data_IF_601953037633
#
_entry.id   IF_601953037633
#
_cell.length_a   1.000
_cell.length_b   1.000
_cell.length_c   1.000
_cell.angle_alpha   90.00
_cell.angle_beta   90.00
_cell.angle_gamma   90.00
#
_symmetry.space_group_name_H-M   'P 1'
#
loop_
_entity.id
_entity.type
_entity.pdbx_description
1 polymer ?
#
# COMPACT_ATOMS: atom_id res chain seq x y z
N UNK A 1 -24.62 -31.07 -23.01
CA UNK A 1 -23.99 -31.82 -21.88
C UNK A 1 -22.78 -30.93 -21.22
N UNK A 2 -22.59 -31.84 -19.42
CA UNK A 2 -21.83 -30.87 -19.10
C UNK A 2 -20.02 -32.09 -18.90
N UNK A 3 -19.27 -31.44 -19.24
CA UNK A 3 -18.16 -32.62 -19.37
C UNK A 3 -16.97 -32.04 -18.32
N UNK A 4 -16.78 -32.48 -16.95
CA UNK A 4 -15.48 -32.26 -16.16
C UNK A 4 -13.89 -32.66 -16.30
N UNK A 5 -13.50 -31.23 -16.50
CA UNK A 5 -11.89 -31.61 -17.20
C UNK A 5 -11.03 -31.27 -15.64
N UNK A 6 -10.10 -32.35 -15.39
CA UNK A 6 -9.50 -32.44 -13.78
C UNK A 6 -8.09 -32.89 -14.77
N UNK A 7 -7.49 -31.40 -13.97
CA UNK A 7 -5.79 -31.59 -14.15
C UNK A 7 -4.98 -31.28 -13.17
N UNK A 8 -3.90 -31.95 -12.45
CA UNK A 8 -3.28 -31.75 -10.96
C UNK A 8 -1.84 -31.39 -11.80
N UNK A 9 -1.31 -30.87 -11.30
CA UNK A 9 0.41 -30.03 -11.39
C UNK A 9 1.24 -30.14 -10.33
N UNK A 10 2.09 -30.24 -10.11
CA UNK A 10 3.70 -30.41 -9.75
C UNK A 10 3.75 -28.83 -8.96
N UNK A 11 3.50 -28.82 -7.85
CA UNK A 11 3.50 -27.50 -6.52
C UNK A 11 4.93 -27.22 -6.90
N UNK A 12 6.28 -28.07 -7.30
CA UNK A 12 7.37 -27.74 -6.71
C UNK A 12 8.02 -27.15 -8.03
N UNK A 13 7.57 -26.83 -8.96
CA UNK A 13 7.88 -26.37 -10.49
C UNK A 13 7.55 -25.22 -10.52
N UNK A 14 5.67 -25.49 -10.50
CA UNK A 14 5.03 -24.58 -11.36
C UNK A 14 3.98 -23.74 -10.44
N UNK A 15 3.61 -22.92 -10.12
CA UNK A 15 1.76 -22.99 -8.97
C UNK A 15 1.08 -23.08 -10.10
N UNK A 16 0.13 -23.87 -9.58
CA UNK A 16 -1.07 -24.13 -10.49
C UNK A 16 -2.03 -23.23 -10.65
N UNK A 17 -1.62 -21.81 -10.58
CA UNK A 17 -2.36 -20.28 -10.53
C UNK A 17 -1.74 -19.70 -12.04
N UNK A 18 -0.33 -20.16 -11.97
CA UNK A 18 0.02 -19.90 -13.38
C UNK A 18 -0.21 -20.59 -14.48
N UNK A 19 -0.56 -21.74 -14.20
CA UNK A 19 -0.50 -22.47 -15.37
C UNK A 19 -2.26 -22.26 -15.56
N UNK A 20 -3.17 -22.37 -14.84
CA UNK A 20 -4.69 -21.90 -15.12
C UNK A 20 -5.01 -20.39 -15.76
N UNK A 21 -3.98 -19.38 -15.31
CA UNK A 21 -4.14 -17.99 -15.85
C UNK A 21 -3.41 -18.53 -17.49
N UNK A 22 -2.28 -19.16 -17.76
CA UNK A 22 -2.12 -19.13 -18.96
C UNK A 22 -2.84 -19.67 -20.23
N UNK A 23 -3.69 -21.04 -19.61
CA UNK A 23 -4.53 -21.99 -20.27
C UNK A 23 -5.91 -21.04 -20.86
N UNK A 24 -6.49 -20.37 -19.79
CA UNK A 24 -7.55 -19.42 -20.02
C UNK A 24 -6.73 -18.25 -20.63
N UNK A 25 -5.92 -17.13 -20.93
CA UNK A 25 -5.58 -16.20 -21.59
C UNK A 25 -5.15 -16.64 -22.80
N UNK A 26 -4.56 -18.22 -23.03
CA UNK A 26 -4.03 -18.56 -24.26
C UNK A 26 -4.52 -20.00 -25.01
N UNK A 27 -5.46 -20.61 -24.74
CA UNK A 27 -6.07 -21.67 -25.15
C UNK A 27 -7.34 -21.64 -25.63
N UNK A 28 -7.77 -21.20 -24.40
CA UNK A 28 -9.54 -21.18 -24.19
C UNK A 28 -9.87 -20.05 -25.17
N UNK A 29 -9.48 -19.29 -25.39
CA UNK A 29 -10.34 -18.28 -26.45
C UNK A 29 -10.06 -18.95 -27.81
N UNK A 30 -9.08 -19.55 -28.07
CA UNK A 30 -8.65 -20.29 -29.89
C UNK A 30 -9.92 -21.12 -29.99
N UNK A 31 -10.51 -22.19 -28.44
CA UNK A 31 -11.13 -23.02 -28.31
C UNK A 31 -12.58 -23.00 -28.50
N UNK A 32 -13.14 -21.40 -28.24
CA UNK A 32 -14.35 -20.97 -28.44
C UNK A 32 -14.42 -20.57 -29.45
N UNK A 33 -13.02 -20.19 -30.68
CA UNK A 33 -13.09 -19.61 -31.58
C UNK A 33 -13.59 -20.76 -32.33
N UNK A 34 -12.77 -22.07 -32.28
CA UNK A 34 -13.44 -22.96 -33.33
C UNK A 34 -14.34 -23.61 -32.81
N UNK A 35 -15.40 -23.61 -31.99
CA UNK A 35 -16.74 -24.30 -31.34
C UNK A 35 -17.22 -22.99 -30.02
N UNK A 36 -18.10 -22.47 -30.63
CA UNK A 36 -18.90 -21.48 -30.77
C UNK A 36 -20.21 -21.93 -29.90
N UNK A 37 -20.56 -23.21 -30.10
CA UNK A 37 -21.49 -23.10 -29.10
C UNK A 37 -21.09 -24.02 -27.92
N UNK A 38 -20.07 -23.72 -27.37
CA UNK A 38 -19.18 -24.72 -25.58
C UNK A 38 -19.30 -23.09 -25.07
N UNK A 39 -19.32 -23.40 -23.62
CA UNK A 39 -19.03 -22.66 -22.81
C UNK A 39 -18.21 -23.34 -21.98
N UNK A 40 -16.67 -22.88 -21.31
CA UNK A 40 -16.07 -22.99 -20.80
C UNK A 40 -15.66 -22.23 -19.31
N UNK A 41 -15.75 -22.85 -18.63
CA UNK A 41 -15.73 -22.33 -16.73
C UNK A 41 -15.02 -22.93 -15.47
N UNK A 42 -14.41 -21.96 -15.30
CA UNK A 42 -13.42 -22.78 -14.04
C UNK A 42 -14.35 -23.01 -12.60
N UNK A 43 -14.43 -24.02 -12.22
CA UNK A 43 -15.12 -24.95 -11.33
C UNK A 43 -13.82 -25.63 -10.18
N UNK A 44 -14.46 -26.10 -9.04
CA UNK A 44 -13.61 -26.62 -7.78
C UNK A 44 -13.09 -25.47 -7.03
N UNK A 45 -11.90 -25.77 -7.08
CA UNK A 45 -10.53 -25.35 -5.84
C UNK A 45 -10.31 -23.98 -6.34
N UNK A 46 -10.37 -23.68 -8.22
CA UNK A 46 -10.43 -22.47 -9.09
C UNK A 46 -11.11 -21.67 -8.90
N UNK A 47 -12.69 -22.05 -8.66
CA UNK A 47 -13.83 -21.57 -8.43
C UNK A 47 -13.33 -20.50 -7.17
N UNK A 48 -13.44 -21.58 -6.06
CA UNK A 48 -13.39 -21.33 -5.09
C UNK A 48 -12.07 -20.13 -4.39
N UNK A 49 -11.62 -20.29 -4.92
CA UNK A 49 -10.07 -19.31 -5.19
C UNK A 49 -10.48 -17.98 -5.86
N UNK A 50 -11.10 -18.06 -7.02
CA UNK A 50 -11.49 -16.69 -7.41
C UNK A 50 -12.63 -15.90 -6.86
N UNK A 51 -13.78 -16.99 -6.36
CA UNK A 51 -14.15 -16.16 -4.78
C UNK A 51 -13.07 -15.73 -3.98
N UNK A 52 -12.84 -16.46 -3.45
CA UNK A 52 -12.16 -15.54 -2.00
C UNK A 52 -10.84 -14.39 -2.69
N UNK A 53 -10.48 -14.83 -3.68
CA UNK A 53 -9.92 -13.14 -4.40
C UNK A 53 -10.69 -11.58 -4.54
N UNK A 54 -11.94 -12.04 -5.16
CA UNK A 54 -12.61 -11.44 -4.91
C UNK A 54 -13.33 -10.67 -3.68
N UNK A 55 -13.48 -11.79 -2.80
CA UNK A 55 -13.58 -11.14 -1.36
C UNK A 55 -12.58 -10.24 -0.49
N UNK A 56 -11.49 -11.14 -0.84
CA UNK A 56 -10.01 -10.36 -0.48
C UNK A 56 -10.11 -8.96 -0.82
N UNK A 57 -10.02 -8.88 -1.93
CA UNK A 57 -10.11 -7.46 -2.65
C UNK A 57 -11.42 -6.48 -1.98
N UNK A 58 -12.45 -6.63 -1.75
CA UNK A 58 -13.50 -6.26 -1.92
C UNK A 58 -13.06 -5.81 -0.17
N UNK A 59 -12.56 -6.71 0.46
CA UNK A 59 -12.09 -6.76 2.25
C UNK A 59 -11.30 -5.57 2.32
N UNK A 60 -10.13 -5.86 1.62
CA UNK A 60 -8.75 -4.45 1.29
C UNK A 60 -9.28 -3.47 1.34
N UNK A 61 -10.42 -3.12 0.70
CA UNK A 61 -11.07 -1.96 0.00
C UNK A 61 -11.69 -1.42 1.00
N UNK A 62 -12.40 -2.12 1.88
CA UNK A 62 -13.33 -1.21 3.37
C UNK A 62 -12.16 -1.58 4.15
N UNK A 63 -11.39 -2.15 4.39
CA UNK A 63 -10.45 -2.32 4.96
C UNK A 63 -9.45 -0.62 4.91
N UNK A 64 -8.84 -0.10 3.74
CA UNK A 64 -8.28 0.76 3.74
C UNK A 64 -9.31 2.01 3.42
N UNK A 65 -10.74 2.46 3.58
CA UNK A 65 -11.96 3.06 3.81
C UNK A 65 -11.64 3.01 5.40
N UNK A 66 -11.88 2.07 6.45
CA UNK A 66 -11.35 2.18 7.76
C UNK A 66 -9.84 2.48 8.31
N UNK A 67 -8.81 2.64 7.49
CA UNK A 67 -7.55 2.92 8.02
C UNK A 67 -7.96 4.33 7.98
N UNK A 68 -8.16 5.07 6.67
CA UNK A 68 -8.20 6.28 6.14
C UNK A 68 -9.29 6.97 7.28
N UNK A 69 -10.35 6.67 7.62
CA UNK A 69 -11.17 7.15 8.82
C UNK A 69 -10.09 6.93 10.18
N UNK A 70 -9.40 6.35 10.63
CA UNK A 70 -8.60 5.80 11.47
C UNK A 70 -7.60 6.86 11.47
N UNK A 71 -7.11 7.16 10.00
CA UNK A 71 -5.73 7.74 10.41
C UNK A 71 -6.18 9.80 10.26
N UNK A 72 -7.49 10.27 9.86
CA UNK A 72 -8.22 11.02 9.94
C UNK A 72 -8.09 11.86 11.37
N UNK A 73 -8.58 10.85 12.42
CA UNK A 73 -8.50 11.43 13.59
C UNK A 73 -7.31 11.69 13.81
N UNK A 74 -5.97 11.35 14.26
CA UNK A 74 -4.77 11.89 14.62
C UNK A 74 -4.26 12.72 14.42
N UNK A 75 -4.55 12.64 13.01
CA UNK A 75 -4.10 13.84 11.89
C UNK A 75 -4.94 14.93 11.73
N UNK A 76 -5.88 14.91 12.40
CA UNK A 76 -7.24 16.37 12.16
C UNK A 76 -7.24 17.02 11.52
N UNK A 77 -6.61 16.09 9.71
CA UNK A 77 -6.69 16.29 7.96
C UNK A 77 -7.36 15.26 7.48
N UNK A 78 -7.61 15.71 6.68
CA UNK A 78 -8.55 14.76 5.30
C UNK A 78 -7.53 14.43 4.48
N UNK A 79 -6.74 15.43 4.00
CA UNK A 79 -5.64 14.82 3.21
C UNK A 79 -4.44 14.84 3.49
N UNK A 80 -3.59 14.69 4.70
CA UNK A 80 -2.41 14.37 5.32
C UNK A 80 -2.99 12.22 5.23
N UNK A 81 -3.87 11.92 5.66
CA UNK A 81 -4.19 10.94 5.16
C UNK A 81 -3.84 9.99 4.05
N UNK A 82 -4.28 10.68 3.46
CA UNK A 82 -3.97 10.42 1.66
C UNK A 82 -2.40 10.24 1.25
N UNK A 83 -1.99 11.45 2.16
CA UNK A 83 0.15 11.19 1.97
C UNK A 83 0.39 10.14 2.37
N UNK A 84 0.29 9.92 3.45
CA UNK A 84 0.64 8.61 4.30
C UNK A 84 -0.04 7.29 3.61
N UNK A 85 -1.06 7.35 2.94
CA UNK A 85 -1.61 5.96 2.11
C UNK A 85 -0.79 6.47 0.75
N UNK A 86 -0.55 7.12 0.43
CA UNK A 86 0.50 7.36 -1.12
C UNK A 86 1.83 6.13 -0.86
N UNK A 87 2.20 5.39 0.20
CA UNK A 87 3.30 4.79 0.52
C UNK A 87 2.75 3.17 0.16
N UNK A 88 1.60 2.77 -0.13
CA UNK A 88 1.12 1.72 -0.19
C UNK A 88 1.91 0.68 -1.31
N UNK A 89 1.06 1.95 -2.74
CA UNK A 89 1.81 0.95 -3.73
C UNK A 89 3.20 0.80 -3.52
N UNK A 90 4.25 1.41 -3.48
CA UNK A 90 5.50 1.19 -3.23
C UNK A 90 6.04 0.08 -2.51
N UNK A 91 4.98 -0.23 -1.61
CA UNK A 91 5.37 -1.96 -0.53
C UNK A 91 5.12 -2.69 -1.80
N UNK A 92 3.70 -2.51 -2.24
CA UNK A 92 3.49 -3.55 -3.56
C UNK A 92 4.40 -3.57 -4.58
N UNK A 93 5.06 -2.53 -4.98
CA UNK A 93 6.39 -2.76 -6.03
C UNK A 93 7.46 -3.48 -5.05
N UNK A 94 7.80 -3.37 -3.94
CA UNK A 94 8.46 -4.15 -3.42
C UNK A 94 8.39 -5.02 -3.00
N UNK A 95 7.08 -5.58 -2.75
CA UNK A 95 6.70 -7.20 -2.59
C UNK A 95 6.97 -7.92 -3.98
N UNK A 96 6.48 -7.45 -4.94
CA UNK A 96 6.44 -7.87 -6.37
C UNK A 96 7.96 -8.23 -6.68
N UNK A 97 9.24 -7.38 -6.32
CA UNK A 97 10.64 -7.18 -6.70
C UNK A 97 10.97 -8.66 -5.37
N UNK A 98 10.59 -8.46 -3.99
CA UNK A 98 10.74 -9.34 -3.47
C UNK A 98 10.70 -10.67 -4.14
N UNK A 99 9.40 -11.37 -4.95
CA UNK A 99 9.27 -12.56 -5.12
C UNK A 99 9.50 -12.83 -7.05
N UNK A 100 9.90 -11.49 -7.27
CA UNK A 100 10.78 -12.14 -8.71
C UNK A 100 12.51 -12.22 -8.10
N UNK A 101 13.36 -11.66 -7.12
CA UNK A 101 14.43 -11.80 -6.28
C UNK A 101 14.38 -13.40 -5.31
N UNK A 102 13.06 -13.81 -5.22
CA UNK A 102 13.60 -15.11 -5.02
C UNK A 102 12.63 -16.61 -5.51
N UNK A 103 12.63 -15.94 -6.56
CA UNK A 103 11.85 -17.18 -7.43
C UNK A 103 10.81 -17.34 -7.29
N UNK A 104 9.53 -17.16 -6.43
CA UNK A 104 8.64 -17.50 -5.92
C UNK A 104 7.13 -16.33 -6.92
N UNK A 105 6.03 -17.51 -7.51
CA UNK A 105 5.20 -16.95 -8.16
C UNK A 105 4.60 -15.87 -7.08
N UNK A 106 3.46 -15.26 -7.90
CA UNK A 106 2.41 -14.26 -7.18
C UNK A 106 1.37 -15.21 -6.68
N UNK A 107 0.89 -16.05 -6.00
CA UNK A 107 -0.15 -16.21 -5.19
C UNK A 107 -0.82 -15.65 -3.98
N UNK A 108 -2.29 -16.69 -4.07
CA UNK A 108 -3.32 -16.02 -2.95
C UNK A 108 -2.17 -15.49 -1.58
N UNK A 109 -1.40 -16.72 -0.97
CA UNK A 109 -0.81 -16.16 -0.06
C UNK A 109 0.43 -14.79 -0.13
N UNK A 110 0.51 -14.50 -1.06
CA UNK A 110 1.52 -13.64 -1.40
C UNK A 110 0.83 -12.30 -1.40
N UNK A 111 -0.72 -12.61 -1.99
CA UNK A 111 -1.44 -11.15 -1.63
C UNK A 111 -2.11 -10.85 -0.29
N UNK A 112 -2.32 -11.86 0.88
CA UNK A 112 -2.54 -11.86 1.88
C UNK A 112 -1.11 -11.24 2.45
N UNK A 113 0.32 -10.95 2.31
CA UNK A 113 1.63 -10.32 2.59
C UNK A 113 1.62 -9.10 2.39
N UNK A 114 1.13 -9.16 0.51
CA UNK A 114 0.65 -7.28 0.59
C UNK A 114 -0.07 -6.69 1.45
N UNK A 115 -1.28 -6.85 1.88
CA UNK A 115 -2.28 -6.36 2.63
C UNK A 115 -1.74 -5.90 4.03
N UNK A 116 -1.16 -7.21 4.52
CA UNK A 116 -0.46 -6.86 6.09
C UNK A 116 0.89 -6.22 5.69
N UNK A 117 1.09 -6.02 4.87
CA UNK A 117 2.20 -4.89 4.17
C UNK A 117 1.80 -3.83 4.26
N UNK A 118 0.46 -3.38 3.74
CA UNK A 118 -0.18 -1.77 3.61
C UNK A 118 -0.19 -1.68 5.38
N UNK A 119 -0.61 -2.11 6.21
CA UNK A 119 -0.49 -1.60 7.65
C UNK A 119 1.01 -1.26 8.26
N UNK A 120 1.99 -2.24 8.14
CA UNK A 120 2.96 -2.01 8.31
C UNK A 120 3.98 -0.24 7.98
N UNK A 121 3.62 -0.65 6.82
CA UNK A 121 4.29 1.15 6.06
C UNK A 121 3.23 2.15 6.06
N UNK A 122 1.98 1.75 6.44
CA UNK A 122 1.56 2.72 7.00
C UNK A 122 1.63 3.44 8.23
N UNK A 123 1.93 2.62 9.10
CA UNK A 123 2.83 2.39 10.82
C UNK A 123 3.53 3.80 10.81
N UNK A 124 4.88 3.37 10.05
CA UNK A 124 5.94 4.61 9.45
C UNK A 124 5.72 5.66 9.03
N UNK A 125 4.95 5.80 8.03
CA UNK A 125 4.24 6.96 7.65
C UNK A 125 3.65 7.76 8.26
N UNK A 126 2.48 7.29 9.11
CA UNK A 126 1.52 7.72 9.88
C UNK A 126 2.55 8.72 11.42
N UNK A 127 3.75 7.99 11.83
CA UNK A 127 4.08 8.54 12.69
C UNK A 127 5.34 9.15 12.11
N UNK A 128 5.86 9.50 11.31
CA UNK A 128 6.80 10.61 10.80
C UNK A 128 5.67 12.17 10.69
N UNK A 129 4.34 11.25 10.02
CA UNK A 129 3.46 12.62 9.80
C UNK A 129 3.02 13.66 11.07
N UNK A 130 2.56 12.60 12.03
CA UNK A 130 2.58 12.98 13.14
C UNK A 130 3.51 13.85 14.11
N UNK A 131 4.89 13.31 13.96
CA UNK A 131 5.85 13.92 13.98
C UNK A 131 6.13 15.26 13.70
N UNK A 132 5.83 15.11 12.38
CA UNK A 132 6.40 16.69 11.62
C UNK A 132 4.94 17.98 12.07
N UNK A 133 3.66 17.40 12.34
CA UNK A 133 2.89 18.06 12.73
C UNK A 133 2.60 18.63 14.12
N UNK A 134 3.14 17.94 15.04
CA UNK A 134 3.94 18.09 16.71
C UNK A 134 4.70 19.09 16.55
N UNK A 135 6.09 18.97 15.58
CA UNK A 135 6.79 20.00 15.82
C UNK A 135 6.49 21.38 15.57
N UNK A 136 5.86 21.15 14.08
CA UNK A 136 4.89 22.70 13.79
C UNK A 136 4.01 23.23 15.37
N UNK A 137 3.16 22.30 15.28
CA UNK A 137 2.38 22.81 16.59
C UNK A 137 3.15 22.93 17.93
N UNK A 138 3.84 22.37 18.61
CA UNK A 138 4.61 22.77 19.92
C UNK A 138 5.72 23.69 19.93
N UNK A 139 6.24 23.53 18.65
CA UNK A 139 7.56 24.54 18.75
C UNK A 139 7.41 25.43 17.56
N UNK A 140 6.37 25.85 16.84
CA UNK A 140 5.76 26.83 15.71
C UNK A 140 7.09 26.51 14.78
N UNK A 141 7.71 25.68 14.36
CA UNK A 141 8.70 25.19 13.26
C UNK A 141 8.11 25.91 12.09
N UNK A 142 8.78 26.61 10.96
CA UNK A 142 8.33 26.16 9.81
C UNK A 142 8.28 24.84 9.23
N UNK A 143 6.90 24.65 7.76
CA UNK A 143 7.26 23.59 7.56
C UNK A 143 8.29 22.61 7.21
N UNK A 144 9.48 23.78 6.38
CA UNK A 144 10.93 22.70 6.18
C UNK A 144 11.25 22.17 7.10
N UNK A 145 11.61 23.24 8.11
CA UNK A 145 12.47 22.56 9.56
C UNK A 145 11.40 21.65 10.27
N UNK A 146 10.91 21.81 10.01
CA UNK A 146 9.47 20.58 10.73
C UNK A 146 9.76 19.13 10.30
N UNK A 147 9.99 19.22 9.09
CA UNK A 147 9.91 17.82 7.98
C UNK A 147 11.52 17.40 7.95
N UNK A 148 12.54 18.43 8.17
CA UNK A 148 13.86 17.97 8.47
C UNK A 148 14.15 17.39 9.71
N UNK A 149 13.89 18.28 10.68
CA UNK A 149 13.82 17.78 12.13
C UNK A 149 13.02 16.65 12.33
N UNK A 150 12.02 16.13 11.99
CA UNK A 150 11.19 14.75 12.14
C UNK A 150 11.75 14.02 11.27
N UNK A 151 12.45 14.24 9.96
CA UNK A 151 13.01 13.07 9.30
C UNK A 151 14.14 12.33 9.94
N UNK A 152 15.31 13.45 10.49
CA UNK A 152 16.04 12.65 11.14
C UNK A 152 15.96 12.17 12.42
N UNK A 153 15.05 12.80 13.24
CA UNK A 153 14.70 11.83 14.50
C UNK A 153 13.71 10.38 14.52
N UNK A 154 13.44 10.52 13.44
CA UNK A 154 12.39 9.16 12.77
C UNK A 154 13.21 8.59 12.43
N UNK A 155 14.14 8.44 11.03
CA UNK A 155 14.84 7.66 10.15
C UNK A 155 15.53 6.42 10.83
N UNK A 156 16.16 6.39 11.95
CA UNK A 156 16.43 5.32 13.16
C UNK A 156 15.44 4.29 13.31
N UNK A 157 14.40 5.04 14.02
CA UNK A 157 13.30 3.93 14.62
C UNK A 157 12.42 3.44 13.42
N UNK A 158 11.94 4.19 12.27
CA UNK A 158 11.39 3.43 11.19
C UNK A 158 12.46 2.65 10.62
N UNK A 159 13.68 2.80 10.19
CA UNK A 159 14.87 1.52 9.56
C UNK A 159 14.98 1.07 10.50
N UNK A 160 15.12 0.57 12.15
CA UNK A 160 14.94 -0.40 13.13
C UNK A 160 13.73 -1.04 12.59
N UNK A 161 12.59 -0.35 13.05
CA UNK A 161 11.01 -1.07 12.71
C UNK A 161 11.12 -2.22 11.46
N UNK A 162 11.68 -1.59 10.49
CA UNK A 162 11.46 -2.41 9.14
C UNK A 162 12.80 -3.34 9.23
N UNK A 163 13.84 -3.56 9.65
CA UNK A 163 14.97 -4.48 9.48
C UNK A 163 14.76 -5.19 10.42
N UNK A 164 13.69 -5.23 11.61
CA UNK A 164 13.25 -6.20 12.77
C UNK A 164 12.38 -6.71 12.03
N UNK A 165 11.58 -6.74 11.27
CA UNK A 165 10.58 -7.07 10.56
C UNK A 165 10.83 -8.25 9.24
N UNK A 166 11.41 -7.66 9.17
CA UNK A 166 12.46 -8.53 7.78
C UNK A 166 12.95 -9.65 8.13
N UNK A 167 13.98 -9.27 9.38
CA UNK A 167 14.74 -10.64 10.47
C UNK A 167 13.88 -11.22 10.66
N UNK A 168 12.68 -10.80 11.53
CA UNK A 168 11.69 -11.73 11.78
C UNK A 168 11.34 -12.70 11.00
N UNK A 169 11.15 -12.46 9.42
CA UNK A 169 10.12 -13.10 8.32
C UNK A 169 11.62 -14.06 7.68
N UNK A 170 12.81 -13.51 8.07
CA UNK A 170 13.90 -14.32 7.28
C UNK A 170 13.69 -16.12 7.61
N UNK A 171 13.74 -16.49 8.76
CA UNK A 171 13.44 -17.91 8.64
C UNK A 171 12.50 -18.65 7.96
N UNK A 172 11.54 -18.20 8.21
CA UNK A 172 10.09 -18.26 7.54
C UNK A 172 10.89 -18.58 5.89
N UNK A 173 11.55 -17.74 5.63
CA UNK A 173 11.64 -17.02 4.20
C UNK A 173 12.87 -18.50 3.51
N UNK A 174 13.76 -19.27 4.56
CA UNK A 174 14.67 -19.79 4.33
C UNK A 174 14.35 -21.31 4.31
N UNK A 175 13.17 -21.64 5.06
CA UNK A 175 12.57 -23.20 5.29
C UNK A 175 12.08 -23.71 4.52
N UNK A 176 12.04 -24.98 4.39
CA UNK A 176 11.68 -25.90 3.27
C UNK A 176 11.11 -27.27 3.65
N UNK A 177 10.05 -26.70 4.81
CA UNK A 177 8.77 -27.61 5.12
C UNK A 177 7.17 -27.78 4.34
N UNK A 178 7.23 -28.91 4.13
CA UNK A 178 5.34 -28.73 3.08
C UNK A 178 4.61 -28.36 4.03
N UNK A 179 4.86 -28.40 5.67
CA UNK A 179 4.03 -27.60 6.05
C UNK A 179 3.92 -25.80 6.09
N UNK A 180 5.18 -25.70 5.67
CA UNK A 180 5.21 -24.42 5.80
C UNK A 180 5.53 -23.34 4.80
N UNK A 181 5.28 -24.56 3.38
CA UNK A 181 5.80 -24.07 2.25
C UNK A 181 4.87 -23.02 1.33
N UNK A 182 3.10 -23.16 1.55
CA UNK A 182 2.12 -22.08 1.65
C UNK A 182 2.77 -20.56 2.24
N UNK A 183 2.79 -20.51 3.01
CA UNK A 183 3.43 -19.09 3.91
C UNK A 183 4.92 -18.64 3.48
N UNK A 184 5.90 -19.32 2.69
CA UNK A 184 6.82 -18.72 2.05
C UNK A 184 6.76 -17.13 1.19
N UNK A 185 5.70 -17.40 0.64
CA UNK A 185 5.71 -16.35 -0.75
C UNK A 185 4.40 -15.33 0.20
N UNK A 186 4.07 -15.23 1.28
CA UNK A 186 3.63 -14.35 2.06
C UNK A 186 4.32 -13.67 2.85
N UNK A 187 5.62 -14.26 3.30
CA UNK A 187 6.42 -13.82 4.09
C UNK A 187 7.57 -12.96 3.10
N UNK A 188 7.86 -13.40 1.85
CA UNK A 188 8.50 -12.87 0.77
C UNK A 188 7.66 -11.11 0.61
N UNK A 189 6.97 -11.64 0.11
CA UNK A 189 5.57 -10.18 -0.16
C UNK A 189 5.95 -8.87 1.21
N UNK A 190 5.66 -9.67 2.70
CA UNK A 190 5.48 -8.55 3.43
C UNK A 190 7.06 -8.44 3.77
N UNK A 191 8.37 -9.16 4.01
CA UNK A 191 9.43 -8.67 3.83
C UNK A 191 10.13 -7.81 2.93
N UNK A 192 10.40 -8.34 1.71
CA UNK A 192 10.87 -7.12 1.15
C UNK A 192 10.13 -5.74 0.64
N UNK A 193 8.99 -6.39 0.62
CA UNK A 193 7.39 -5.11 0.70
C UNK A 193 8.43 -3.97 1.93
N UNK A 194 8.35 -4.18 2.85
CA UNK A 194 8.28 -3.42 4.40
C UNK A 194 9.84 -2.67 3.79
N UNK A 195 11.08 -2.88 3.18
CA UNK A 195 12.79 -2.94 3.46
C UNK A 195 12.02 -1.91 2.39
N UNK A 196 11.73 -2.03 1.24
CA UNK A 196 11.83 -1.13 -0.41
C UNK A 196 10.59 0.04 0.42
N UNK A 197 9.49 -0.28 0.88
CA UNK A 197 8.59 0.61 1.36
C UNK A 197 9.76 1.82 1.80
N UNK A 198 9.89 1.27 3.22
CA UNK A 198 10.96 1.94 4.60
C UNK A 198 11.72 3.31 3.56
N UNK A 199 12.53 2.27 2.30
CA UNK A 199 13.30 2.87 1.59
C UNK A 199 12.70 4.51 0.79
N UNK A 200 11.76 4.37 0.43
CA UNK A 200 10.76 4.85 -0.39
C UNK A 200 10.13 5.96 0.35
N UNK A 201 9.84 5.30 1.21
CA UNK A 201 8.72 6.41 2.39
C UNK A 201 9.55 7.36 3.12
N UNK A 202 10.56 6.71 3.44
CA UNK A 202 11.57 8.20 3.70
C UNK A 202 11.64 9.54 3.37
N UNK A 203 11.76 9.59 2.15
CA UNK A 203 11.86 10.37 1.06
C UNK A 203 10.63 11.22 0.52
N UNK A 204 9.43 10.00 0.27
CA UNK A 204 8.24 10.53 -0.41
C UNK A 204 7.59 11.08 0.85
N UNK A 205 7.51 10.71 2.08
CA UNK A 205 6.50 11.18 2.63
C UNK A 205 7.04 13.03 2.87
N UNK A 206 8.05 13.16 3.40
CA UNK A 206 8.65 14.42 3.40
C UNK A 206 8.03 15.30 2.37
N UNK A 207 8.62 14.80 1.07
CA UNK A 207 8.44 15.43 -0.16
C UNK A 207 6.79 15.54 -0.62
N UNK A 208 5.99 14.87 -0.04
CA UNK A 208 4.39 14.74 -0.53
C UNK A 208 3.65 16.04 0.64
N UNK A 209 4.66 15.81 1.71
CA UNK A 209 3.74 16.39 2.81
C UNK A 209 4.28 18.14 2.27
N UNK A 210 5.16 18.30 2.00
CA UNK A 210 5.91 19.87 1.48
C UNK A 210 5.05 20.38 0.45
N UNK A 211 4.92 19.20 -0.25
CA UNK A 211 4.08 19.68 -1.75
C UNK A 211 2.12 20.27 -1.12
N UNK A 212 2.05 19.38 -0.63
CA UNK A 212 0.65 19.27 0.24
C UNK A 212 0.64 20.62 0.80
N UNK A 213 1.65 20.99 1.51
CA UNK A 213 1.51 22.19 2.64
C UNK A 213 1.63 23.54 1.25
N UNK A 214 2.55 23.17 0.59
CA UNK A 214 2.75 24.54 -0.41
C UNK A 214 1.17 24.67 -1.60
N UNK A 215 0.92 23.86 -1.96
CA UNK A 215 -0.72 23.55 -2.66
C UNK A 215 -1.79 24.41 -1.71
N UNK A 216 -1.64 24.05 -0.28
CA UNK A 216 -3.13 24.58 0.75
C UNK A 216 -2.61 25.71 1.17
N UNK A 217 -1.01 26.58 1.29
CA UNK A 217 -1.22 27.64 1.20
C UNK A 217 -1.53 28.69 0.03
N UNK A 218 -1.00 27.81 -1.20
CA UNK A 218 -1.70 29.28 -2.41
C UNK A 218 -3.46 29.35 -2.48
N UNK A 219 -4.17 28.76 -1.84
CA UNK A 219 -5.51 28.18 -1.45
C UNK A 219 -5.92 29.22 -0.35
N UNK A 220 -5.23 29.32 0.98
CA UNK A 220 -4.88 30.29 1.50
C UNK A 220 -5.05 32.05 1.40
N UNK A 221 -3.85 32.41 0.27
CA UNK A 221 -3.95 33.50 0.36
C UNK A 221 -4.84 34.26 -0.24
N UNK A 222 -5.72 33.75 -1.49
CA UNK A 222 -6.87 34.05 -2.02
C UNK A 222 -8.08 34.45 -1.06
N UNK A 223 -8.12 34.07 0.56
CA UNK A 223 -8.78 34.46 1.85
C UNK A 223 -8.78 35.21 2.61
N UNK A 224 -7.29 35.93 2.43
CA UNK A 224 -7.18 37.15 3.55
C UNK A 224 -8.25 38.61 2.89
N UNK A 225 -9.42 38.89 3.36
CA UNK A 225 -9.64 40.46 2.99
C UNK A 225 -8.53 41.45 3.62
N UNK A 226 -7.64 41.93 2.03
CA UNK A 226 -6.89 42.97 2.76
C UNK A 226 -7.53 44.00 4.16
N UNK A 227 -6.63 43.74 5.20
CA UNK A 227 -6.93 44.69 6.77
C UNK A 227 -6.62 46.21 5.94
N UNK A 228 -6.74 46.52 4.66
CA UNK A 228 -6.65 48.21 4.38
C UNK A 228 -8.21 48.57 4.43
N UNK A 229 -9.04 47.50 3.67
CA UNK A 229 -10.35 48.44 3.72
C UNK A 229 -10.91 48.84 5.17
N UNK A 230 -10.49 48.51 6.17
CA UNK A 230 -11.33 48.38 7.38
C UNK A 230 -10.69 49.68 7.92
N UNK A 231 -9.79 50.37 7.76
CA UNK A 231 -9.34 51.84 8.25
C UNK A 231 -9.44 52.90 7.67
N UNK A 232 -9.95 53.06 6.34
CA UNK A 232 -10.56 53.89 5.32
C UNK A 232 -11.99 53.79 5.82
N UNK A 233 -12.98 53.15 6.31
CA UNK A 233 -14.01 53.00 6.12
C UNK A 233 -14.47 53.80 7.88
N UNK A 234 -13.27 53.68 8.80
CA UNK A 234 -13.54 54.55 10.14
C UNK A 234 -12.98 55.97 9.59
N UNK A 235 -12.18 56.16 8.85
CA UNK A 235 -11.45 57.38 8.98
C UNK A 235 -13.10 58.11 7.87
N UNK A 236 -13.76 57.63 7.45
CA UNK A 236 -15.22 58.70 6.16
C UNK A 236 -16.31 58.41 7.37
N UNK A 237 -16.25 57.81 8.14
CA UNK A 237 -17.05 58.16 9.23
C UNK A 237 -17.00 58.76 10.29
N UNK A 238 -15.88 59.56 10.32
CA UNK A 238 -15.74 60.50 11.29
C UNK A 238 -15.43 62.00 11.21
N UNK A 239 -15.71 62.01 9.40
CA UNK A 239 -15.73 63.41 8.90
C UNK A 239 -17.26 64.23 8.40
#
# INVERSE_FOLDING_TARGET
>A
RTINIVASADRNRVAPETILLQVFKTHVPKLLEDYPGVSIYQAGEAEERARALSGLVSASLVALMVIYALLAIPLKSYLQPLVVMASIPFGFIGAILGHQIMNYDLVFFSLLGMIALAGVVINSSLVLVDFINRNRRLHGMNVRDAVIDSGMSRFRPIFLTSVTTFMGLLPLMVTRDFDTAPFVPLAVSLGFGVVFATAVTLILIPALFVILEDVLSLFREERQPTAVEAIDTTLTAES
#
